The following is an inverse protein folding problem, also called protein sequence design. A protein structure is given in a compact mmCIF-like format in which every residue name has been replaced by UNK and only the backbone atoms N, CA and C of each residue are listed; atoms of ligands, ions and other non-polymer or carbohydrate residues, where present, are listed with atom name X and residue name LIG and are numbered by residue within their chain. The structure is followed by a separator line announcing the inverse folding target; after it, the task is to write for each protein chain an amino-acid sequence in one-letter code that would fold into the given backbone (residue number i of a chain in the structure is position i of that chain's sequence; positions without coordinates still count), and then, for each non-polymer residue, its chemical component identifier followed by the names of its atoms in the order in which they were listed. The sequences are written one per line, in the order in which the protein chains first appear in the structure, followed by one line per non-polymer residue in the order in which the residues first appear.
data_IF_523090016794
#
_entry.id   IF_523090016794
#
_cell.length_a   1.000
_cell.length_b   1.000
_cell.length_c   1.000
_cell.angle_alpha   90.00
_cell.angle_beta   90.00
_cell.angle_gamma   90.00
#
_symmetry.space_group_name_H-M   'P 1'
#
loop_
_entity.id
_entity.type
_entity.pdbx_description
1 polymer ?
#
# COMPACT_ATOMS: atom_id res chain seq x y z
N UNK A 1 -39.98 1.58 -1.09
CA UNK A 1 -39.59 2.67 0.62
C UNK A 1 -39.56 4.53 -1.13
N UNK A 2 -40.92 5.05 -1.04
CA UNK A 2 -40.96 5.94 -1.76
C UNK A 2 -41.08 7.26 -0.64
N UNK A 3 -40.08 8.34 -0.94
CA UNK A 3 -40.49 9.45 0.53
C UNK A 3 -41.48 10.12 0.44
N UNK A 4 -42.38 10.34 0.30
CA UNK A 4 -43.18 11.50 -0.03
C UNK A 4 -43.31 12.54 1.34
N UNK A 5 -42.89 13.97 1.47
CA UNK A 5 -42.89 14.59 2.01
C UNK A 5 -43.96 16.08 1.81
N UNK A 6 -44.91 15.34 2.97
CA UNK A 6 -45.94 16.05 2.99
C UNK A 6 -46.32 17.17 4.08
N UNK A 7 -46.51 18.85 4.23
CA UNK A 7 -46.22 19.17 5.31
C UNK A 7 -47.43 19.65 5.91
N UNK A 8 -48.41 19.00 7.12
CA UNK A 8 -49.26 19.72 7.58
C UNK A 8 -49.80 21.30 7.17
N UNK A 9 -50.60 21.62 6.38
CA UNK A 9 -51.29 23.41 7.00
C UNK A 9 -52.95 22.82 7.75
N UNK A 10 -52.74 23.07 8.83
CA UNK A 10 -54.04 23.30 9.63
C UNK A 10 -55.26 24.00 9.32
N UNK A 11 -56.50 23.09 9.27
CA UNK A 11 -57.65 23.63 9.54
C UNK A 11 -58.22 24.45 8.68
N UNK A 12 -59.77 24.14 7.79
CA UNK A 12 -60.85 24.80 7.91
C UNK A 12 -62.42 23.74 7.71
N UNK A 13 -63.31 23.77 8.36
CA UNK A 13 -64.51 22.96 8.71
C UNK A 13 -64.91 23.18 7.39
N UNK A 14 -65.85 22.52 6.49
CA UNK A 14 -66.82 23.04 5.73
C UNK A 14 -67.59 21.53 5.93
N UNK A 15 -69.11 21.36 5.97
CA UNK A 15 -69.88 20.73 6.27
C UNK A 15 -71.16 21.07 5.46
N UNK A 16 -71.39 20.08 4.14
CA UNK A 16 -72.43 20.05 3.81
C UNK A 16 -72.27 19.27 2.97
N UNK A 17 -73.58 18.11 2.51
CA UNK A 17 -74.93 18.03 3.02
C UNK A 17 -75.69 17.32 1.61
N UNK A 18 -76.14 16.20 1.94
CA UNK A 18 -76.92 15.49 0.36
C UNK A 18 -75.78 15.04 -0.55
N UNK A 19 -76.27 14.01 -1.87
CA UNK A 19 -77.77 13.71 -2.06
C UNK A 19 -77.71 12.38 -2.63
N UNK A 20 -78.40 11.64 -2.60
CA UNK A 20 -78.80 9.69 -3.42
C UNK A 20 -78.98 10.09 -4.86
N UNK A 21 -78.60 9.96 -5.84
CA UNK A 21 -79.34 9.75 -7.24
C UNK A 21 -78.93 8.38 -7.76
N UNK A 22 -80.18 7.65 -7.91
CA UNK A 22 -80.12 6.30 -8.05
C UNK A 22 -80.66 6.47 -9.59
N UNK A 23 -80.09 6.33 -11.23
CA UNK A 23 -80.40 5.50 -12.36
C UNK A 23 -79.89 4.12 -12.36
N UNK A 24 -80.73 3.33 -12.07
CA UNK A 24 -81.15 1.99 -13.33
C UNK A 24 -80.70 2.62 -14.71
N UNK A 25 -80.34 1.45 -15.44
CA UNK A 25 -80.46 1.56 -16.85
C UNK A 25 -79.47 0.64 -17.21
N UNK A 26 -80.22 -1.04 -17.88
CA UNK A 26 -80.29 -1.54 -19.11
C UNK A 26 -79.14 -2.05 -19.69
N UNK A 27 -78.40 -3.28 -19.50
CA UNK A 27 -78.30 -4.72 -20.58
C UNK A 27 -77.51 -4.58 -21.75
N UNK A 28 -77.25 -5.23 -22.40
CA UNK A 28 -76.05 -6.23 -22.23
C UNK A 28 -75.18 -5.74 -23.89
N UNK A 29 -73.95 -6.06 -23.79
CA UNK A 29 -72.66 -6.59 -24.92
C UNK A 29 -71.77 -6.51 -24.95
N UNK A 30 -71.33 -7.65 -25.86
CA UNK A 30 -70.18 -7.48 -26.16
C UNK A 30 -68.94 -8.21 -25.61
N UNK A 31 -68.78 -9.24 -25.52
CA UNK A 31 -66.77 -9.82 -25.10
C UNK A 31 -65.74 -8.76 -25.32
N UNK A 32 -64.92 -7.96 -24.65
CA UNK A 32 -63.66 -7.46 -23.96
C UNK A 32 -63.02 -7.91 -23.28
N UNK A 33 -62.17 -9.16 -23.34
CA UNK A 33 -61.10 -9.48 -22.39
C UNK A 33 -60.05 -8.37 -21.99
N UNK A 34 -60.46 -7.41 -21.67
CA UNK A 34 -59.18 -6.40 -20.94
C UNK A 34 -59.16 -7.25 -19.36
N UNK A 35 -58.18 -7.72 -19.13
CA UNK A 35 -57.52 -8.11 -18.06
C UNK A 35 -57.17 -7.20 -17.21
N UNK A 36 -57.89 -6.23 -16.68
CA UNK A 36 -57.18 -4.82 -15.71
C UNK A 36 -56.73 -5.78 -13.96
N UNK A 37 -55.47 -5.75 -14.55
CA UNK A 37 -55.30 -6.15 -12.92
C UNK A 37 -55.22 -5.04 -11.78
N UNK A 38 -55.97 -5.13 -11.20
CA UNK A 38 -56.16 -4.15 -10.18
C UNK A 38 -55.10 -4.36 -9.30
N UNK A 39 -53.77 -3.34 -9.25
CA UNK A 39 -53.22 -3.70 -8.24
C UNK A 39 -52.99 -3.48 -7.11
N UNK A 40 -53.67 -4.03 -6.20
CA UNK A 40 -54.08 -3.80 -5.00
C UNK A 40 -52.92 -3.87 -3.83
N UNK A 41 -52.55 -2.48 -4.00
CA UNK A 41 -51.51 -2.04 -2.63
C UNK A 41 -52.03 -2.04 -1.66
N UNK A 42 -51.50 -3.65 -0.69
CA UNK A 42 -51.73 -4.01 0.90
C UNK A 42 -50.57 -2.94 1.00
N UNK A 43 -51.35 -1.76 1.82
CA UNK A 43 -50.22 -1.31 2.58
C UNK A 43 -50.47 -2.14 3.84
N UNK A 44 -49.26 -2.70 4.06
CA UNK A 44 -48.40 -3.42 4.88
C UNK A 44 -48.83 -2.28 6.46
N UNK A 45 -49.48 -3.15 7.24
CA UNK A 45 -49.79 -2.36 8.57
C UNK A 45 -48.58 -2.40 9.43
N UNK A 46 -48.11 -1.05 9.61
CA UNK A 46 -46.65 -0.51 10.28
C UNK A 46 -46.92 -1.39 11.91
N UNK A 47 -46.79 -2.00 12.28
CA UNK A 47 -47.11 -2.52 13.68
C UNK A 47 -46.46 -1.34 14.71
N UNK A 48 -47.00 -0.33 15.14
CA UNK A 48 -46.22 0.60 15.99
C UNK A 48 -45.87 -0.36 17.53
N UNK A 49 -46.01 -1.36 17.43
CA UNK A 49 -44.63 -2.27 18.76
C UNK A 49 -43.30 -2.61 18.36
N UNK A 50 -43.06 -2.41 16.94
CA UNK A 50 -41.73 -3.45 16.10
C UNK A 50 -41.25 -1.82 16.34
N UNK A 51 -41.19 -0.33 16.19
CA UNK A 51 -40.57 0.73 16.00
C UNK A 51 -40.20 0.99 17.44
N UNK A 52 -40.85 0.75 18.57
CA UNK A 52 -41.02 1.04 20.25
C UNK A 52 -40.05 0.11 20.60
N UNK A 53 -39.80 -1.22 20.04
CA UNK A 53 -38.98 -2.11 20.48
C UNK A 53 -37.55 -1.73 20.40
N UNK A 54 -36.84 -1.26 19.09
CA UNK A 54 -35.78 -1.05 18.29
C UNK A 54 -35.47 0.50 19.01
N UNK A 55 -36.26 1.62 19.39
CA UNK A 55 -35.29 2.57 20.34
C UNK A 55 -35.53 2.69 21.83
N UNK A 56 -35.78 1.60 22.57
CA UNK A 56 -36.05 1.45 23.69
C UNK A 56 -34.43 1.29 24.08
N UNK A 57 -33.42 0.33 23.66
CA UNK A 57 -32.68 0.56 24.19
C UNK A 57 -31.49 1.87 24.32
N UNK A 58 -32.03 2.80 23.42
CA UNK A 58 -31.15 4.32 22.73
C UNK A 58 -31.40 5.08 23.91
N UNK A 59 -32.61 5.06 24.84
CA UNK A 59 -32.62 5.70 25.99
C UNK A 59 -31.89 5.13 27.38
N UNK A 60 -31.84 4.25 27.49
CA UNK A 60 -31.07 3.91 28.54
C UNK A 60 -29.64 4.00 28.48
N UNK A 61 -28.85 4.03 27.43
CA UNK A 61 -27.44 4.42 26.79
C UNK A 61 -27.23 6.21 26.57
N UNK A 62 -28.46 6.64 26.14
CA UNK A 62 -28.39 8.46 26.74
C UNK A 62 -28.28 8.68 28.05
N UNK A 63 -29.16 8.23 29.13
CA UNK A 63 -29.35 8.46 30.65
C UNK A 63 -28.21 7.97 31.65
N UNK A 64 -27.44 6.99 30.97
CA UNK A 64 -26.27 6.54 31.04
C UNK A 64 -24.96 7.28 30.73
N UNK A 65 -24.54 8.27 29.62
CA UNK A 65 -23.86 8.94 28.82
C UNK A 65 -23.96 10.30 29.72
N UNK A 66 -25.07 10.31 30.46
CA UNK A 66 -25.62 11.97 31.10
C UNK A 66 -25.13 11.90 32.15
N UNK A 67 -25.05 10.50 33.06
CA UNK A 67 -24.94 10.39 34.44
C UNK A 67 -23.07 10.73 34.34
N UNK A 68 -22.35 9.99 33.72
CA UNK A 68 -21.19 10.01 33.49
C UNK A 68 -20.59 11.37 33.63
N UNK A 69 -21.33 12.37 32.43
CA UNK A 69 -21.01 13.49 32.10
C UNK A 69 -21.16 14.36 33.59
N UNK A 70 -22.21 14.81 34.51
CA UNK A 70 -22.56 15.06 35.67
C UNK A 70 -21.30 14.81 36.05
N UNK A 71 -20.82 13.72 36.72
CA UNK A 71 -19.79 13.61 37.61
C UNK A 71 -18.16 13.64 37.29
N UNK A 72 -17.99 13.99 36.04
CA UNK A 72 -16.65 14.45 35.79
C UNK A 72 -16.57 15.79 35.55
N UNK A 73 -17.71 17.00 36.00
CA UNK A 73 -17.60 18.04 36.46
C UNK A 73 -16.94 18.53 37.66
N UNK A 74 -17.26 17.50 38.79
CA UNK A 74 -16.91 18.27 39.88
C UNK A 74 -15.44 17.57 40.29
N UNK A 75 -14.29 17.66 39.62
CA UNK A 75 -12.83 17.22 40.16
C UNK A 75 -11.84 17.77 38.86
N UNK A 76 -11.85 19.19 39.26
CA UNK A 76 -10.65 20.40 38.89
C UNK A 76 -8.97 19.92 39.81
N UNK A 77 -8.63 19.25 39.28
CA UNK A 77 -6.93 19.21 39.60
C UNK A 77 -6.26 18.41 38.42
N UNK A 78 -5.08 18.73 38.64
CA UNK A 78 -3.84 18.51 37.34
C UNK A 78 -3.61 17.39 36.76
N UNK A 79 -4.71 16.08 37.52
CA UNK A 79 -4.91 14.89 36.73
C UNK A 79 -6.01 15.04 35.42
N UNK A 80 -6.56 16.16 35.17
CA UNK A 80 -7.80 16.31 34.47
C UNK A 80 -7.32 16.11 32.80
N UNK A 81 -6.11 15.83 32.69
CA UNK A 81 -5.97 15.09 31.16
C UNK A 81 -6.18 13.89 30.72
N UNK A 82 -5.30 13.05 31.86
CA UNK A 82 -5.46 11.43 31.75
C UNK A 82 -6.87 11.49 31.66
N UNK A 83 -7.76 12.07 33.04
CA UNK A 83 -9.20 11.61 32.96
C UNK A 83 -9.96 11.56 31.68
N UNK A 84 -9.60 12.91 30.87
CA UNK A 84 -10.47 12.96 29.76
C UNK A 84 -9.86 12.28 28.76
N UNK A 85 -9.09 11.81 28.37
CA UNK A 85 -8.58 10.61 27.40
C UNK A 85 -9.73 9.28 27.83
N UNK A 86 -9.31 8.77 28.74
CA UNK A 86 -9.79 7.78 28.84
C UNK A 86 -11.81 7.27 29.02
N UNK A 87 -12.22 9.09 29.90
CA UNK A 87 -13.89 9.45 29.10
C UNK A 87 -13.55 9.39 27.96
N UNK A 88 -13.01 10.05 27.54
CA UNK A 88 -13.34 10.07 25.62
C UNK A 88 -13.28 8.94 25.18
N UNK A 89 -12.62 8.09 25.36
CA UNK A 89 -12.30 6.55 24.92
C UNK A 89 -13.60 5.83 25.25
N UNK A 90 -13.83 5.47 26.71
CA UNK A 90 -15.16 5.15 26.78
C UNK A 90 -16.54 5.44 26.18
N UNK A 91 -17.02 7.09 26.07
CA UNK A 91 -17.90 7.77 24.94
C UNK A 91 -17.80 6.87 23.82
N UNK A 92 -16.61 6.92 23.31
CA UNK A 92 -16.49 6.84 21.59
C UNK A 92 -16.71 5.20 21.39
N UNK A 93 -16.54 3.98 22.65
CA UNK A 93 -17.01 3.00 22.51
C UNK A 93 -18.26 2.88 22.98
N UNK A 94 -18.74 3.50 24.26
CA UNK A 94 -20.08 3.35 23.92
C UNK A 94 -21.07 3.78 23.08
N UNK A 95 -20.96 4.51 22.76
CA UNK A 95 -21.58 5.08 20.87
C UNK A 95 -21.13 4.18 20.13
N UNK A 96 -20.21 3.85 20.03
CA UNK A 96 -20.12 2.72 18.72
C UNK A 96 -20.33 1.32 18.47
N UNK A 97 -20.53 0.63 19.79
CA UNK A 97 -21.00 -0.93 20.08
C UNK A 97 -22.58 -0.57 19.44
N UNK A 98 -23.68 0.36 19.97
CA UNK A 98 -24.84 0.57 19.52
C UNK A 98 -25.03 0.71 17.85
N UNK A 99 -23.89 1.42 17.50
CA UNK A 99 -23.93 2.10 15.89
C UNK A 99 -23.46 0.48 15.35
N UNK A 100 -22.96 -0.25 15.67
CA UNK A 100 -22.26 -1.54 15.54
C UNK A 100 -23.44 -2.49 15.47
N UNK A 101 -23.90 -2.51 16.68
CA UNK A 101 -25.57 -2.96 16.71
C UNK A 101 -26.40 -3.07 15.68
N UNK A 102 -26.91 -2.03 15.88
CA UNK A 102 -27.68 -1.21 14.36
C UNK A 102 -27.10 -1.95 13.01
N UNK A 103 -26.24 -1.37 12.58
CA UNK A 103 -25.25 -1.48 11.39
C UNK A 103 -25.86 -3.10 11.35
N UNK A 104 -25.23 -4.28 12.23
CA UNK A 104 -25.48 -5.36 12.15
C UNK A 104 -27.06 -5.81 11.88
N UNK A 105 -28.01 -5.41 12.39
CA UNK A 105 -29.16 -5.80 12.65
C UNK A 105 -30.05 -5.14 11.13
N UNK A 106 -29.12 -3.76 10.63
CA UNK A 106 -30.07 -3.19 9.54
C UNK A 106 -29.06 -4.07 8.09
N UNK A 107 -27.87 -4.29 8.21
CA UNK A 107 -26.84 -5.04 7.04
C UNK A 107 -27.68 -6.64 6.79
N UNK A 108 -27.81 -7.19 8.29
CA UNK A 108 -28.34 -8.54 8.64
C UNK A 108 -28.96 -8.84 6.96
N UNK A 109 -30.57 -7.95 7.19
CA UNK A 109 -31.65 -8.62 6.04
C UNK A 109 -31.09 -8.54 4.45
N UNK A 110 -30.42 -7.27 4.56
CA UNK A 110 -30.10 -6.57 3.02
C UNK A 110 -28.74 -7.94 2.54
N UNK A 111 -28.31 -8.67 3.61
CA UNK A 111 -27.38 -9.31 3.79
C UNK A 111 -27.69 -10.63 3.21
N UNK A 112 -28.73 -11.11 4.12
CA UNK A 112 -29.36 -11.89 4.13
C UNK A 112 -30.43 -12.31 2.39
N UNK A 113 -31.00 -11.45 1.87
CA UNK A 113 -31.47 -11.36 0.76
C UNK A 113 -30.81 -10.98 -0.78
N UNK A 114 -29.63 -10.03 -0.22
CA UNK A 114 -28.27 -10.31 -0.92
C UNK A 114 -27.39 -11.87 -1.24
N UNK A 115 -27.48 -12.39 -0.19
CA UNK A 115 -27.00 -13.93 0.07
C UNK A 115 -27.33 -14.92 -0.77
N UNK A 116 -29.31 -14.55 -0.54
CA UNK A 116 -30.20 -16.08 -1.20
C UNK A 116 -29.95 -15.72 -2.65
N UNK A 117 -30.02 -14.06 -3.11
CA UNK A 117 -29.43 -14.28 -4.90
C UNK A 117 -28.49 -14.73 -5.02
N UNK A 118 -27.22 -14.26 -3.95
CA UNK A 118 -25.83 -15.45 -4.94
C UNK A 118 -26.06 -16.76 -4.43
N UNK A 119 -26.31 -17.74 -3.02
CA UNK A 119 -26.20 -18.38 -2.98
C UNK A 119 -27.43 -19.53 -4.29
N UNK A 120 -27.98 -18.88 -4.81
CA UNK A 120 -29.35 -19.04 -5.47
C UNK A 120 -28.46 -19.70 -7.08
N UNK A 121 -27.70 -18.61 -7.40
CA UNK A 121 -26.71 -18.80 -8.46
C UNK A 121 -25.98 -19.77 -8.64
N UNK A 122 -26.05 -20.38 -9.51
CA UNK A 122 -25.56 -21.52 -9.57
C UNK A 122 -24.50 -21.94 -9.83
N UNK A 123 -23.68 -20.15 -10.28
CA UNK A 123 -22.21 -20.36 -9.96
C UNK A 123 -21.68 -20.32 -8.85
N UNK A 124 -22.21 -20.10 -7.80
CA UNK A 124 -21.62 -20.05 -6.12
C UNK A 124 -21.55 -21.75 -5.60
N UNK A 125 -22.67 -22.16 -6.19
CA UNK A 125 -22.90 -24.15 -6.17
C UNK A 125 -21.35 -25.01 -6.38
N UNK A 126 -20.97 -24.38 -7.46
CA UNK A 126 -19.77 -24.57 -8.01
C UNK A 126 -18.14 -24.68 -6.93
N UNK A 127 -18.33 -23.81 -5.66
CA UNK A 127 -17.68 -23.82 -4.78
C UNK A 127 -18.21 -24.07 -3.52
N UNK A 128 -19.58 -23.91 -3.13
CA UNK A 128 -20.10 -24.22 -1.63
C UNK A 128 -20.16 -25.67 -1.79
N UNK A 129 -20.58 -26.79 -2.79
CA UNK A 129 -21.17 -27.70 -2.68
C UNK A 129 -19.94 -28.80 -1.97
N UNK A 130 -18.26 -28.60 -2.98
CA UNK A 130 -17.57 -29.01 -2.54
C UNK A 130 -17.16 -29.41 -1.11
N UNK A 131 -17.00 -27.87 -0.67
CA UNK A 131 -16.96 -27.19 0.77
C UNK A 131 -17.75 -28.20 1.63
N UNK A 132 -18.75 -28.02 1.39
CA UNK A 132 -19.76 -28.94 2.30
C UNK A 132 -19.51 -30.60 2.32
N UNK A 133 -19.13 -30.93 1.42
CA UNK A 133 -19.23 -32.10 1.33
C UNK A 133 -17.77 -32.44 2.33
N UNK A 134 -16.66 -31.81 1.60
CA UNK A 134 -15.38 -31.90 2.27
C UNK A 134 -15.62 -31.34 3.96
N UNK A 135 -16.63 -30.83 4.63
CA UNK A 135 -16.64 -30.54 5.83
C UNK A 135 -17.25 -31.61 6.48
N UNK A 136 -18.56 -32.09 5.84
CA UNK A 136 -19.42 -33.25 6.37
C UNK A 136 -18.53 -34.12 6.47
N UNK A 137 -17.51 -35.32 5.58
CA UNK A 137 -16.79 -36.10 6.03
C UNK A 137 -15.91 -35.92 6.96
N UNK A 138 -15.08 -34.50 7.15
CA UNK A 138 -14.25 -34.37 8.50
C UNK A 138 -14.66 -33.66 9.46
N UNK A 139 -16.32 -33.46 9.58
CA UNK A 139 -17.03 -33.09 11.01
C UNK A 139 -17.28 -34.33 11.68
N UNK A 140 -17.31 -35.62 11.16
CA UNK A 140 -17.62 -36.62 12.20
C UNK A 140 -16.78 -36.61 13.17
N UNK A 141 -17.81 -37.12 14.01
CA UNK A 141 -17.05 -37.09 15.51
C UNK A 141 -16.84 -35.62 16.39
N UNK A 142 -17.47 -34.70 16.13
CA UNK A 142 -17.38 -32.92 16.61
C UNK A 142 -18.53 -33.32 17.29
N UNK A 143 -18.33 -32.42 17.92
CA UNK A 143 -19.38 -31.99 19.09
C UNK A 143 -19.96 -30.54 17.96
N UNK A 144 -19.89 -30.56 16.86
CA UNK A 144 -20.12 -29.04 16.25
C UNK A 144 -20.74 -29.83 14.85
N UNK A 145 -22.14 -28.99 14.70
CA UNK A 145 -22.77 -29.20 13.31
C UNK A 145 -21.70 -28.88 12.16
N UNK A 146 -22.29 -29.62 10.88
CA UNK A 146 -21.13 -28.89 9.79
C UNK A 146 -22.01 -27.72 9.17
N UNK A 147 -23.26 -27.66 9.65
CA UNK A 147 -23.78 -25.74 9.49
C UNK A 147 -23.22 -24.95 10.22
N UNK A 148 -22.63 -24.85 11.41
CA UNK A 148 -21.59 -24.17 12.62
C UNK A 148 -20.35 -24.19 11.86
N UNK A 149 -19.59 -24.68 11.49
CA UNK A 149 -18.58 -25.05 11.09
C UNK A 149 -18.54 -24.21 9.39
N UNK A 150 -19.48 -24.23 8.92
CA UNK A 150 -19.61 -23.09 7.66
C UNK A 150 -19.55 -21.77 7.68
N UNK A 151 -20.38 -21.72 8.88
CA UNK A 151 -20.77 -20.34 9.74
C UNK A 151 -19.43 -19.69 10.18
N UNK A 152 -19.10 -20.54 10.47
CA UNK A 152 -17.76 -20.42 11.02
C UNK A 152 -16.57 -20.13 10.13
N UNK A 153 -16.51 -20.71 9.35
CA UNK A 153 -15.78 -20.39 7.84
C UNK A 153 -15.56 -18.98 7.21
N UNK A 154 -16.88 -19.26 6.86
CA UNK A 154 -17.55 -18.12 6.00
C UNK A 154 -17.50 -16.89 7.13
N UNK A 155 -17.42 -16.72 8.03
CA UNK A 155 -16.94 -14.90 9.22
C UNK A 155 -15.87 -15.55 9.07
N UNK A 156 -14.65 -16.37 9.61
CA UNK A 156 -13.61 -15.87 9.39
C UNK A 156 -12.58 -15.65 7.72
N UNK A 157 -13.16 -16.11 6.69
CA UNK A 157 -13.31 -15.37 5.35
C UNK A 157 -13.55 -13.80 4.98
N UNK A 158 -14.53 -13.72 5.40
CA UNK A 158 -15.24 -12.24 5.74
C UNK A 158 -14.30 -11.38 6.94
N UNK A 159 -14.18 -11.90 7.77
CA UNK A 159 -13.44 -11.16 8.89
C UNK A 159 -11.72 -10.83 8.42
N UNK A 160 -10.78 -11.54 7.90
CA UNK A 160 -9.94 -11.57 6.78
C UNK A 160 -9.83 -10.71 5.44
N UNK A 161 -11.02 -10.46 4.77
CA UNK A 161 -11.65 -9.41 3.69
C UNK A 161 -11.54 -8.27 3.93
N UNK A 162 -12.67 -7.70 4.89
CA UNK A 162 -12.88 -6.53 5.03
C UNK A 162 -11.77 -5.91 5.71
N UNK A 163 -10.83 -6.43 6.72
CA UNK A 163 -9.45 -5.40 6.93
C UNK A 163 -8.19 -5.51 6.00
N UNK A 164 -8.35 -6.52 5.22
CA UNK A 164 -7.23 -6.79 3.93
C UNK A 164 -7.62 -5.24 2.75
N UNK A 165 -8.71 -4.94 2.73
CA UNK A 165 -9.93 -3.95 1.96
C UNK A 165 -9.71 -2.74 2.51
N UNK A 166 -10.15 -2.79 3.18
CA UNK A 166 -10.18 -1.45 4.25
C UNK A 166 -9.15 -1.13 5.04
N UNK A 167 -8.79 -1.53 5.63
CA UNK A 167 -7.58 -1.24 6.37
C UNK A 167 -6.37 -1.54 5.86
N UNK A 168 -5.88 -2.56 4.87
CA UNK A 168 -4.43 -2.69 3.63
C UNK A 168 -3.71 -3.62 4.62
N UNK A 169 -4.27 -3.99 6.18
CA UNK A 169 -3.44 -4.34 6.51
C UNK A 169 -2.56 -6.24 6.41
N UNK A 170 -1.31 -5.92 6.36
CA UNK A 170 -0.66 -7.21 5.88
C UNK A 170 -0.72 -8.51 6.29
N UNK A 171 -1.10 -8.78 7.50
CA UNK A 171 -1.22 -9.90 8.26
C UNK A 171 -3.20 -10.04 7.90
N UNK A 172 -3.82 -9.42 7.40
CA UNK A 172 -4.95 -9.64 6.47
C UNK A 172 -5.02 -10.48 5.34
N UNK A 173 -3.88 -9.76 4.75
CA UNK A 173 -3.66 -10.29 3.50
C UNK A 173 -3.12 -11.41 3.55
N UNK A 174 -1.97 -11.86 4.22
CA UNK A 174 -1.46 -12.98 4.45
C UNK A 174 -2.27 -14.13 4.83
N UNK A 175 -3.10 -13.54 5.79
CA UNK A 175 -4.17 -15.26 6.15
C UNK A 175 -5.24 -15.01 5.01
N UNK A 176 -5.87 -13.94 4.36
CA UNK A 176 -6.61 -14.24 3.20
C UNK A 176 -6.38 -15.16 2.29
N UNK A 177 -5.01 -15.18 1.87
CA UNK A 177 -4.10 -15.88 0.73
C UNK A 177 -4.49 -17.00 1.03
N UNK A 178 -3.64 -17.52 2.46
CA UNK A 178 -3.94 -18.74 3.40
C UNK A 178 -5.24 -19.45 3.53
N UNK A 179 -6.49 -18.76 3.71
CA UNK A 179 -7.55 -19.06 3.60
C UNK A 179 -8.10 -19.36 1.99
N UNK A 180 -7.95 -19.04 0.89
CA UNK A 180 -8.29 -18.68 -0.30
C UNK A 180 -7.54 -20.33 -0.79
N UNK A 181 -6.12 -20.61 -0.32
CA UNK A 181 -5.41 -21.76 -0.98
C UNK A 181 -6.18 -22.82 -0.15
N UNK A 182 -6.18 -22.80 1.10
CA UNK A 182 -7.33 -24.33 1.91
C UNK A 182 -8.68 -24.08 1.64
N UNK A 183 -9.03 -23.17 1.23
CA UNK A 183 -10.54 -23.20 0.32
C UNK A 183 -10.49 -24.12 -1.02
N UNK A 184 -9.23 -23.89 -1.99
CA UNK A 184 -8.71 -24.53 -2.78
C UNK A 184 -8.52 -25.91 -2.94
N UNK A 185 -7.97 -26.65 -1.51
CA UNK A 185 -7.85 -27.76 -1.03
C UNK A 185 -9.10 -28.72 -0.62
N UNK A 186 -10.09 -27.96 0.23
CA UNK A 186 -11.18 -28.78 0.21
C UNK A 186 -11.94 -28.49 -0.96
N UNK A 187 -11.82 -28.09 -2.23
CA UNK A 187 -12.73 -27.87 -3.22
C UNK A 187 -12.32 -29.27 -4.26
N UNK A 188 -11.15 -29.04 -4.20
CA UNK A 188 -10.33 -30.03 -4.70
C UNK A 188 -10.25 -31.47 -3.72
N UNK A 189 -10.24 -31.73 -2.78
CA UNK A 189 -10.57 -32.87 -1.79
C UNK A 189 -12.04 -33.19 -2.16
N UNK A 190 -13.66 -32.54 -2.04
CA UNK A 190 -14.40 -32.54 -1.88
C UNK A 190 -15.20 -33.13 -3.17
N UNK A 191 -14.66 -32.69 -4.12
CA UNK A 191 -15.01 -32.37 -5.24
C UNK A 191 -14.74 -34.08 -5.84
N UNK A 192 -15.87 -34.40 -6.80
CA UNK A 192 -15.65 -35.70 -7.92
C UNK A 192 -14.44 -35.90 -8.50
N UNK A 193 -14.03 -37.10 -8.96
CA UNK A 193 -12.52 -37.43 -9.50
C UNK A 193 -12.62 -36.76 -10.89
N UNK A 194 -13.69 -37.00 -11.70
CA UNK A 194 -13.85 -36.34 -13.31
C UNK A 194 -13.74 -34.70 -13.05
N UNK A 195 -14.14 -34.14 -12.56
CA UNK A 195 -14.67 -32.42 -12.17
C UNK A 195 -13.66 -31.97 -11.12
N UNK A 196 -13.04 -32.52 -10.51
CA UNK A 196 -12.10 -31.91 -9.19
C UNK A 196 -11.17 -30.75 -10.09
N UNK A 197 -10.66 -30.90 -11.00
CA UNK A 197 -9.60 -29.94 -11.79
C UNK A 197 -9.89 -28.70 -12.39
N UNK A 198 -11.69 -28.65 -13.30
CA UNK A 198 -12.31 -28.03 -13.47
C UNK A 198 -13.06 -26.93 -11.96
N UNK A 199 -13.84 -27.77 -11.66
CA UNK A 199 -13.99 -26.65 -9.59
C UNK A 199 -13.05 -26.33 -9.41
N UNK A 200 -11.95 -26.36 -9.13
CA UNK A 200 -10.99 -26.14 -8.27
C UNK A 200 -10.06 -25.06 -9.30
N UNK A 201 -10.17 -25.16 -10.75
CA UNK A 201 -9.40 -23.70 -11.70
C UNK A 201 -10.41 -22.94 -11.02
N UNK A 202 -11.91 -22.86 -11.96
CA UNK A 202 -13.04 -21.96 -11.32
C UNK A 202 -13.10 -21.22 -10.04
N UNK A 203 -13.13 -22.40 -8.99
CA UNK A 203 -12.71 -21.43 -7.41
C UNK A 203 -10.94 -20.70 -7.55
N UNK A 204 -10.21 -20.99 -8.45
CA UNK A 204 -9.00 -20.18 -7.94
C UNK A 204 -9.55 -18.80 -9.08
N UNK A 205 -10.17 -18.85 -9.79
CA UNK A 205 -10.63 -17.95 -10.85
C UNK A 205 -11.43 -16.55 -10.00
N UNK A 206 -12.23 -17.39 -9.80
CA UNK A 206 -13.00 -16.39 -8.50
C UNK A 206 -12.16 -15.48 -7.21
N UNK A 207 -11.87 -16.43 -6.73
CA UNK A 207 -10.55 -16.17 -5.54
C UNK A 207 -9.81 -14.47 -6.26
N UNK A 208 -9.19 -15.07 -7.77
CA UNK A 208 -8.09 -13.83 -8.06
C UNK A 208 -9.32 -12.84 -7.83
N UNK A 209 -10.47 -12.84 -8.90
CA UNK A 209 -11.55 -12.13 -8.71
C UNK A 209 -11.57 -10.90 -7.55
N UNK A 210 -12.06 -11.91 -6.06
CA UNK A 210 -12.03 -11.84 -5.16
C UNK A 210 -11.03 -10.46 -4.52
N UNK A 211 -9.83 -10.68 -4.90
CA UNK A 211 -8.64 -10.30 -4.04
C UNK A 211 -8.25 -9.24 -5.32
N UNK A 212 -8.86 -8.99 -6.20
CA UNK A 212 -8.50 -7.78 -7.06
C UNK A 212 -8.73 -6.27 -6.13
N UNK A 213 -9.82 -6.06 -5.46
CA UNK A 213 -10.38 -4.83 -4.56
C UNK A 213 -8.85 -4.56 -3.33
N UNK A 214 -8.29 -6.13 -3.25
CA UNK A 214 -7.15 -5.92 -2.29
C UNK A 214 -5.72 -5.16 -2.95
N UNK A 215 -5.52 -5.59 -4.35
CA UNK A 215 -4.73 -5.25 -5.00
C UNK A 215 -5.25 -3.71 -5.82
N UNK A 216 -6.72 -3.35 -5.87
CA UNK A 216 -6.52 -2.10 -6.44
C UNK A 216 -6.00 -1.20 -5.69
N UNK A 217 -5.26 -0.41 -6.51
CA UNK A 217 -4.11 0.75 -5.66
C UNK A 217 -3.12 0.76 -4.60
N UNK A 218 -2.47 -0.16 -4.50
CA UNK A 218 -1.32 0.49 -3.62
C UNK A 218 -0.69 0.96 -5.52
N UNK A 219 -1.06 2.05 -5.75
CA UNK A 219 -0.21 3.29 -6.28
C UNK A 219 0.46 3.35 -5.77
N UNK A 220 1.85 2.96 -4.94
CA UNK A 220 3.06 3.20 -4.57
C UNK A 220 3.20 4.66 -3.86
N UNK A 221 2.52 4.94 -3.14
CA UNK A 221 3.02 5.35 -2.24
C UNK A 221 2.95 4.30 -1.10
N UNK A 222 4.44 4.07 -1.04
CA UNK A 222 5.61 3.02 -0.11
C UNK A 222 5.51 4.53 0.36
N UNK A 223 4.86 4.91 1.58
CA UNK A 223 4.93 6.14 2.11
C UNK A 223 6.52 4.99 3.06
N UNK A 224 7.69 6.10 3.26
CA UNK A 224 8.56 5.68 3.57
C UNK A 224 8.75 5.21 4.93
N UNK A 225 7.38 5.32 5.55
CA UNK A 225 7.31 4.96 7.17
C UNK A 225 7.41 3.23 7.27
N UNK A 226 6.88 2.25 6.45
CA UNK A 226 6.94 1.04 6.33
C UNK A 226 8.17 0.19 6.38
N UNK A 227 9.02 1.18 5.36
CA UNK A 227 10.83 0.60 5.28
C UNK A 227 11.24 0.77 6.83
N UNK A 228 10.96 2.35 6.91
CA UNK A 228 11.25 2.84 8.07
C UNK A 228 11.15 2.06 9.44
N UNK A 229 10.12 1.35 9.73
CA UNK A 229 9.87 1.13 10.81
C UNK A 229 10.12 -0.43 10.59
N UNK A 230 10.82 -1.29 9.53
CA UNK A 230 11.33 -2.40 8.87
C UNK A 230 12.77 -2.84 9.04
N UNK A 231 13.22 -1.55 8.21
CA UNK A 231 14.42 -0.84 8.39
C UNK A 231 14.99 -0.55 9.56
N UNK A 232 14.05 0.23 10.71
CA UNK A 232 14.73 0.79 12.01
C UNK A 232 14.36 -1.02 12.95
N UNK A 233 14.10 -1.97 12.55
CA UNK A 233 13.98 -2.99 13.48
C UNK A 233 15.46 -3.89 12.92
N UNK A 234 15.16 -4.00 11.42
CA UNK A 234 16.39 -4.38 10.92
C UNK A 234 18.01 -3.85 11.19
N UNK A 235 18.49 -2.71 11.14
CA UNK A 235 19.13 -1.52 11.32
C UNK A 235 19.59 -1.59 12.80
N UNK A 236 18.30 -1.39 13.65
CA UNK A 236 18.57 -1.50 14.93
C UNK A 236 19.32 -2.67 15.70
N UNK A 237 18.77 -3.60 14.76
CA UNK A 237 19.47 -5.25 15.14
C UNK A 237 20.89 -5.83 14.62
N UNK A 238 21.08 -5.20 13.59
CA UNK A 238 22.25 -5.19 12.76
C UNK A 238 23.47 -4.41 13.02
N UNK A 239 22.97 -3.53 13.48
CA UNK A 239 23.86 -2.36 14.05
C UNK A 239 24.45 -2.74 15.23
N UNK A 240 23.67 -3.35 16.13
CA UNK A 240 23.78 -3.67 17.11
C UNK A 240 24.85 -5.11 17.32
N UNK A 241 24.69 -5.91 16.02
CA UNK A 241 25.47 -7.46 15.52
C UNK A 241 26.85 -6.71 15.40
N UNK A 242 26.96 -5.71 14.72
CA UNK A 242 27.98 -4.68 13.73
C UNK A 242 28.92 -4.17 14.79
N UNK A 243 28.16 -3.84 15.53
CA UNK A 243 28.92 -2.75 17.14
C UNK A 243 29.44 -3.94 17.61
N UNK A 244 28.99 -5.21 18.54
CA UNK A 244 29.32 -6.25 18.70
C UNK A 244 30.58 -6.64 18.23
N UNK A 245 29.80 -7.02 17.26
CA UNK A 245 31.87 -7.60 16.10
C UNK A 245 32.73 -6.55 15.93
N UNK A 246 32.60 -5.07 16.01
CA UNK A 246 33.67 -3.81 15.64
C UNK A 246 34.39 -4.17 17.36
N UNK A 247 33.49 -3.90 18.46
CA UNK A 247 34.19 -4.29 19.51
C UNK A 247 34.56 -5.73 20.35
N UNK A 248 34.90 -6.87 19.35
CA UNK A 248 35.37 -8.08 19.21
C UNK A 248 36.86 -7.86 18.62
N UNK A 249 36.62 -7.08 17.22
CA UNK A 249 38.01 -6.75 16.53
C UNK A 249 39.13 -6.50 17.71
N UNK A 250 38.43 -5.15 17.83
CA UNK A 250 39.24 -4.14 18.43
C UNK A 250 39.64 -4.57 20.29
N UNK A 251 38.92 -6.06 20.52
CA UNK A 251 39.61 -6.53 21.67
C UNK A 251 40.64 -7.26 20.97
N UNK A 252 40.11 -8.28 19.96
CA UNK A 252 41.35 -9.52 19.41
C UNK A 252 42.67 -8.40 19.16
N UNK A 253 42.94 -7.23 18.30
CA UNK A 253 43.91 -6.09 18.10
C UNK A 253 44.62 -5.75 19.46
N UNK A 254 43.46 -5.32 20.37
CA UNK A 254 44.32 -4.84 21.80
C UNK A 254 45.26 -6.27 22.24
N UNK A 255 44.83 -7.30 22.34
CA UNK A 255 45.31 -9.00 22.74
C UNK A 255 46.27 -8.93 21.68
N UNK A 256 46.70 -8.91 20.82
CA UNK A 256 47.55 -8.85 19.46
C UNK A 256 48.68 -8.47 19.39
N UNK A 257 48.72 -7.00 19.72
CA UNK A 257 49.24 -6.06 19.96
C UNK A 257 50.31 -5.52 21.28
N UNK A 258 49.41 -6.58 22.67
CA UNK A 258 50.23 -6.75 23.49
C UNK A 258 51.49 -7.46 23.83
N UNK A 259 52.95 -6.45 23.64
CA UNK A 259 54.14 -7.15 23.44
C UNK A 259 54.77 -8.55 24.54
N UNK A 260 54.43 -9.75 23.94
CA UNK A 260 54.79 -10.81 24.84
C UNK A 260 55.92 -10.44 25.21
N UNK A 261 56.05 -10.25 26.94
CA UNK A 261 56.78 -9.76 27.50
C UNK A 261 57.40 -11.41 27.83
N UNK A 262 58.69 -11.36 27.75
CA UNK A 262 60.13 -12.38 27.28
C UNK A 262 59.86 -13.87 26.68
N UNK A 263 59.70 -13.32 25.32
CA UNK A 263 60.33 -14.68 24.23
C UNK A 263 61.76 -14.14 23.59
N UNK A 264 63.03 -15.04 23.99
CA UNK A 264 63.94 -14.68 23.12
C UNK A 264 64.20 -14.75 21.88
N UNK A 265 64.67 -13.89 21.37
CA UNK A 265 65.45 -13.58 19.83
C UNK A 265 65.86 -14.48 19.47
N UNK A 266 64.89 -15.19 18.49
CA UNK A 266 65.55 -16.71 17.78
C UNK A 266 65.56 -16.12 16.54
N UNK A 267 67.34 -15.05 15.77
CA UNK A 267 67.57 -14.75 15.09
C UNK A 267 67.31 -15.81 13.62
N UNK A 268 66.30 -15.79 12.64
CA UNK A 268 66.08 -16.72 11.57
C UNK A 268 66.62 -15.83 10.73
N UNK A 269 67.48 -15.92 10.04
CA UNK A 269 68.03 -15.21 8.59
C UNK A 269 67.22 -15.89 6.75
N UNK A 270 66.34 -14.98 7.20
CA UNK A 270 65.47 -15.56 5.26
C UNK A 270 66.25 -14.63 4.33
N UNK A 271 66.86 -15.35 3.78
CA UNK A 271 67.76 -15.19 2.47
C UNK A 271 66.43 -14.94 1.52
N UNK A 272 66.78 -13.59 0.49
CA UNK A 272 65.57 -13.50 -0.63
C UNK A 272 66.48 -14.05 -1.95
N UNK A 273 65.93 -14.98 -3.12
CA UNK A 273 66.93 -14.97 -4.27
C UNK A 273 66.60 -13.81 -4.71
N UNK A 274 67.60 -13.20 -5.79
CA UNK A 274 67.52 -12.12 -6.99
C UNK A 274 67.19 -13.07 -8.09
N UNK A 275 66.06 -12.66 -8.90
CA UNK A 275 65.51 -13.02 -9.78
C UNK A 275 64.49 -12.63 -10.56
N UNK A 276 65.34 -11.55 -12.25
CA UNK A 276 65.20 -11.22 -13.23
C UNK A 276 64.09 -9.88 -13.35
N UNK A 277 64.29 -8.99 -14.25
CA UNK A 277 63.98 -7.82 -14.88
C UNK A 277 63.15 -8.61 -16.13
N UNK A 278 62.15 -8.90 -16.45
CA UNK A 278 61.49 -8.49 -17.54
C UNK A 278 60.48 -7.25 -17.70
N UNK A 279 61.41 -6.18 -18.15
CA UNK A 279 60.49 -4.87 -18.66
C UNK A 279 60.06 -5.01 -20.34
N UNK A 280 58.65 -5.21 -20.47
CA UNK A 280 58.26 -4.76 -21.67
C UNK A 280 56.98 -4.70 -21.60
N UNK A 281 57.05 -3.07 -22.29
CA UNK A 281 55.82 -2.59 -22.97
C UNK A 281 54.24 -3.01 -22.74
N UNK A 282 53.67 -2.07 -21.46
CA UNK A 282 52.00 -1.90 -21.80
C UNK A 282 51.68 -0.41 -22.75
N UNK A 283 51.06 -1.00 -23.76
CA UNK A 283 50.96 0.40 -24.77
C UNK A 283 49.31 1.36 -23.96
N UNK A 284 50.34 2.60 -23.67
CA UNK A 284 49.24 3.44 -23.88
C UNK A 284 48.03 3.52 -24.62
N UNK A 285 46.83 3.63 -24.37
CA UNK A 285 45.44 3.58 -25.35
C UNK A 285 45.60 5.55 -25.90
N UNK A 286 45.66 5.06 -27.22
CA UNK A 286 45.11 6.25 -27.72
C UNK A 286 44.26 7.45 -27.39
N UNK A 287 44.92 8.75 -26.87
CA UNK A 287 43.81 9.95 -26.85
C UNK A 287 42.97 10.20 -27.56
N UNK A 288 41.66 9.61 -27.78
CA UNK A 288 40.23 10.12 -28.46
C UNK A 288 40.46 11.94 -28.78
N UNK A 289 40.90 12.11 -30.12
CA UNK A 289 40.64 13.45 -30.05
C UNK A 289 39.11 13.80 -30.51
N UNK A 290 38.41 14.65 -29.94
CA UNK A 290 37.54 15.21 -29.56
C UNK A 290 37.31 16.16 -30.68
N UNK A 291 36.15 16.58 -31.57
CA UNK A 291 35.40 17.23 -32.71
C UNK A 291 36.14 18.94 -31.91
N UNK A 292 37.60 19.74 -32.66
CA UNK A 292 37.24 20.86 -32.90
C UNK A 292 36.16 21.92 -33.30
N UNK A 293 35.49 22.58 -32.64
CA UNK A 293 34.34 23.88 -33.17
C UNK A 293 35.32 24.82 -32.89
N UNK A 294 35.84 25.01 -34.28
CA UNK A 294 36.72 26.42 -34.61
C UNK A 294 35.64 27.79 -34.69
N UNK A 295 35.35 28.26 -33.44
CA UNK A 295 34.13 29.31 -33.10
C UNK A 295 35.59 30.61 -33.36
N UNK A 296 35.83 31.04 -34.22
CA UNK A 296 36.27 32.48 -34.48
C UNK A 296 36.80 33.23 -33.56
N UNK A 297 38.12 33.64 -32.90
CA UNK A 297 38.15 34.77 -32.30
C UNK A 297 37.44 36.18 -32.21
N UNK A 298 36.86 36.28 -31.24
CA UNK A 298 36.54 37.78 -30.75
C UNK A 298 37.61 38.22 -29.20
N UNK A 299 38.40 38.54 -29.64
CA UNK A 299 39.44 39.05 -28.10
C UNK A 299 38.92 40.08 -26.84
N UNK A 300 38.30 39.70 -26.22
CA UNK A 300 37.78 40.38 -24.73
C UNK A 300 38.70 39.53 -23.65
N UNK A 301 39.82 40.34 -23.46
CA UNK A 301 39.74 40.32 -21.64
C UNK A 301 38.69 39.25 -21.14
N UNK A 302 39.51 38.10 -20.85
CA UNK A 302 39.26 37.42 -19.32
C UNK A 302 40.04 37.69 -18.18
N UNK A 303 38.93 38.32 -17.56
CA UNK A 303 39.27 38.45 -16.16
C UNK A 303 39.20 36.92 -15.34
N UNK A 304 40.17 36.40 -15.24
CA UNK A 304 40.29 35.28 -13.90
C UNK A 304 39.00 35.50 -13.01
N UNK A 305 37.94 35.64 -13.03
CA UNK A 305 37.20 35.78 -11.97
C UNK A 305 36.34 34.40 -11.68
N UNK A 306 36.76 33.74 -10.52
CA UNK A 306 36.15 32.35 -10.50
C UNK A 306 34.82 33.01 -10.13
N UNK A 307 34.37 32.04 -11.19
CA UNK A 307 32.81 32.81 -11.34
C UNK A 307 32.08 32.46 -9.97
N UNK A 308 31.69 32.96 -8.95
CA UNK A 308 30.66 33.09 -7.90
C UNK A 308 29.35 32.56 -8.45
N UNK A 309 29.29 31.03 -8.43
CA UNK A 309 28.13 30.62 -9.06
C UNK A 309 27.16 31.32 -7.95
N UNK A 310 25.75 32.11 -8.86
CA UNK A 310 25.15 32.35 -8.34
C UNK A 310 24.25 31.89 -7.00
N UNK A 311 24.20 32.05 -6.02
CA UNK A 311 23.46 31.60 -4.45
C UNK A 311 24.94 30.84 -3.99
N UNK A 312 25.78 30.40 -3.97
CA UNK A 312 27.51 30.00 -3.10
C UNK A 312 27.30 28.89 -3.19
N UNK A 313 26.65 28.20 -4.12
CA UNK A 313 26.52 26.51 -4.73
C UNK A 313 28.02 26.20 -4.94
N UNK A 314 28.72 25.14 -5.00
CA UNK A 314 30.07 25.00 -5.15
C UNK A 314 30.35 23.61 -5.40
N UNK A 315 30.72 23.95 -7.40
CA UNK A 315 31.05 22.23 -7.71
C UNK A 315 31.58 21.41 -7.17
N UNK A 316 31.72 20.42 -7.29
CA UNK A 316 32.20 19.28 -6.27
C UNK A 316 32.12 19.17 -4.71
N UNK A 317 30.81 20.21 -4.33
CA UNK A 317 30.40 19.88 -3.15
C UNK A 317 29.28 19.41 -2.47
N UNK A 318 28.55 18.34 -1.64
CA UNK A 318 27.39 17.88 -1.49
C UNK A 318 26.73 18.85 -0.70
N UNK A 319 25.57 18.43 -1.60
CA UNK A 319 24.13 19.65 -0.68
C UNK A 319 22.85 18.29 -0.36
N UNK A 320 21.89 18.40 0.40
CA UNK A 320 20.67 17.91 0.34
C UNK A 320 19.90 18.52 -0.01
N UNK A 321 18.92 17.92 -1.00
CA UNK A 321 18.07 18.35 -1.86
C UNK A 321 16.56 18.01 -1.12
N UNK A 322 15.88 18.97 -1.05
CA UNK A 322 14.25 18.56 -0.36
C UNK A 322 13.69 18.81 -1.55
N UNK A 323 12.77 17.44 -1.95
CA UNK A 323 11.79 17.67 -2.74
C UNK A 323 10.71 18.17 -2.25
N UNK A 324 9.96 19.19 -2.74
CA UNK A 324 8.59 19.52 -2.12
C UNK A 324 7.63 18.93 -2.59
N UNK A 325 6.43 18.82 -1.07
CA UNK A 325 5.11 18.05 -1.43
C UNK A 325 4.78 18.06 -2.43
N UNK A 326 4.46 19.54 -2.93
CA UNK A 326 3.79 20.06 -4.71
C UNK A 326 4.78 20.09 -5.48
N UNK A 327 4.91 19.61 -5.99
CA UNK A 327 5.90 20.19 -7.29
C UNK A 327 5.03 21.67 -8.25
N UNK A 328 5.45 22.21 -8.26
CA UNK A 328 4.46 23.68 -8.62
C UNK A 328 5.22 23.65 -10.61
N UNK A 329 3.96 23.84 -11.37
CA UNK A 329 4.65 24.08 -12.75
C UNK A 329 5.64 25.70 -12.10
N UNK A 330 5.34 26.54 -11.66
CA UNK A 330 6.52 27.35 -10.88
C UNK A 330 7.68 27.23 -10.67
N UNK A 331 7.67 25.89 -10.34
CA UNK A 331 9.02 25.21 -10.28
C UNK A 331 9.76 24.71 -11.85
N UNK A 332 9.43 24.96 -12.96
CA UNK A 332 9.86 25.24 -14.09
C UNK A 332 10.30 26.23 -15.02
N UNK A 333 10.89 27.29 -14.83
CA UNK A 333 10.74 28.47 -15.60
C UNK A 333 10.65 28.27 -17.07
N UNK A 334 11.29 27.08 -17.52
CA UNK A 334 11.31 27.27 -18.98
C UNK A 334 10.30 26.22 -19.93
N UNK A 335 9.40 25.43 -18.91
CA UNK A 335 7.55 24.78 -19.32
C UNK A 335 8.55 23.22 -19.53
N UNK A 336 9.32 22.88 -19.83
CA UNK A 336 9.91 22.06 -20.97
C UNK A 336 10.38 20.77 -19.68
N UNK A 337 10.48 21.52 -17.88
CA UNK A 337 11.06 20.39 -17.10
C UNK A 337 10.26 19.78 -16.01
N UNK A 338 8.64 20.66 -16.54
CA UNK A 338 7.60 19.84 -15.26
C UNK A 338 7.30 18.57 -15.56
N UNK A 339 7.16 18.12 -16.38
CA UNK A 339 6.53 17.03 -16.76
C UNK A 339 7.66 15.81 -16.43
N UNK A 340 9.40 16.29 -16.91
CA UNK A 340 10.25 15.56 -16.58
C UNK A 340 10.36 15.69 -15.18
N UNK A 341 10.25 16.36 -14.45
CA UNK A 341 10.57 16.82 -13.06
C UNK A 341 9.25 15.59 -12.28
N UNK A 342 8.25 16.13 -13.09
CA UNK A 342 6.79 15.22 -12.16
C UNK A 342 7.36 13.71 -12.14
N UNK A 343 7.63 13.50 -13.20
CA UNK A 343 7.88 12.10 -13.74
C UNK A 343 9.17 11.19 -12.59
N UNK A 344 10.32 12.24 -12.80
CA UNK A 344 11.66 11.61 -12.17
C UNK A 344 11.56 11.64 -10.26
N UNK A 345 10.89 13.27 -9.96
CA UNK A 345 11.16 13.07 -8.21
C UNK A 345 9.44 13.11 -7.83
N UNK A 346 8.35 12.72 -8.74
CA UNK A 346 7.19 12.04 -8.55
C UNK A 346 7.09 11.41 -7.16
N UNK A 347 7.66 10.73 -7.06
CA UNK A 347 8.02 9.19 -6.70
C UNK A 347 8.67 9.92 -4.94
N UNK A 348 9.63 10.67 -4.96
CA UNK A 348 10.44 11.25 -4.18
C UNK A 348 9.83 12.67 -3.17
N UNK A 349 8.60 13.39 -3.70
CA UNK A 349 7.86 13.78 -3.03
C UNK A 349 8.34 14.22 -1.30
N UNK A 350 8.29 15.11 -0.85
CA UNK A 350 8.47 15.12 0.40
C UNK A 350 9.16 15.05 1.08
N UNK A 351 10.51 14.15 0.66
CA UNK A 351 11.41 13.40 0.51
C UNK A 351 13.02 14.29 0.75
N UNK A 352 14.16 14.04 1.16
CA UNK A 352 15.69 14.55 1.10
C UNK A 352 16.04 13.72 0.51
N UNK A 353 17.21 13.83 -0.44
CA UNK A 353 18.60 13.27 -0.66
C UNK A 353 19.89 13.96 -1.04
N UNK A 354 20.90 13.45 -0.38
CA UNK A 354 22.14 13.79 -0.91
C UNK A 354 22.70 13.92 -2.54
N UNK A 355 23.12 14.97 -3.02
CA UNK A 355 23.36 15.08 -4.06
C UNK A 355 24.78 15.94 -4.32
N UNK A 356 25.93 15.11 -4.82
CA UNK A 356 27.09 16.14 -5.37
C UNK A 356 26.90 16.74 -6.70
N UNK A 357 27.09 18.04 -6.37
CA UNK A 357 27.37 19.40 -7.74
C UNK A 357 27.54 19.31 -8.37
N UNK A 358 27.58 18.92 -9.88
CA UNK A 358 28.71 18.74 -10.80
C UNK A 358 29.28 19.98 -12.03
N UNK A 359 27.40 20.74 -11.70
CA UNK A 359 27.34 21.77 -12.89
C UNK A 359 25.98 22.99 -11.77
N UNK A 360 26.28 23.84 -12.21
CA UNK A 360 25.08 24.90 -11.82
C UNK A 360 25.17 26.36 -12.33
N UNK A 361 23.65 25.83 -13.34
CA UNK A 361 23.47 27.38 -13.61
C UNK A 361 22.27 28.24 -13.15
N UNK A 362 21.50 29.31 -13.29
CA UNK A 362 20.76 30.37 -12.59
C UNK A 362 19.24 29.41 -11.94
N UNK A 363 19.24 28.89 -12.37
CA UNK A 363 17.81 27.86 -11.85
C UNK A 363 17.93 26.24 -11.61
N UNK A 364 18.67 25.70 -11.82
CA UNK A 364 19.00 24.19 -12.27
C UNK A 364 20.17 24.03 -12.06
N UNK A 365 20.76 23.22 -11.15
CA UNK A 365 21.74 22.17 -10.68
C UNK A 365 21.60 20.61 -11.43
N UNK A 366 22.75 20.30 -11.90
CA UNK A 366 23.56 19.02 -12.29
C UNK A 366 24.51 18.60 -10.79
N UNK A 367 23.65 17.34 -10.98
CA UNK A 367 24.43 16.81 -10.43
C UNK A 367 24.22 14.96 -10.15
N UNK A 368 24.97 14.50 -9.01
CA UNK A 368 25.32 13.12 -9.09
C UNK A 368 24.46 12.54 -7.60
N UNK A 369 23.67 11.81 -7.76
CA UNK A 369 22.97 11.02 -6.64
C UNK A 369 22.74 9.68 -6.52
N UNK A 370 23.71 9.26 -4.99
CA UNK A 370 24.20 7.52 -4.96
C UNK A 370 22.83 7.25 -4.07
N UNK A 371 22.10 5.90 -5.68
CA UNK A 371 20.96 5.14 -5.02
C UNK A 371 21.82 3.87 -4.83
N UNK A 372 20.87 3.40 -3.54
CA UNK A 372 21.47 1.78 -3.63
C UNK A 372 20.14 1.43 -4.57
N UNK A 373 20.58 0.40 -5.54
CA UNK A 373 19.77 -0.43 -6.42
C UNK A 373 20.31 -1.81 -6.66
N UNK A 374 19.29 -2.80 -6.09
CA UNK A 374 19.08 -3.79 -6.63
C UNK A 374 19.23 -4.78 -7.89
N UNK A 375 18.37 -4.02 -8.53
CA UNK A 375 18.57 -3.69 -10.16
C UNK A 375 19.37 -3.29 -10.96
N UNK A 376 20.40 -4.15 -11.88
CA UNK A 376 21.20 -4.05 -12.51
C UNK A 376 20.28 -3.66 -13.88
N UNK A 377 20.91 -2.48 -14.56
CA UNK A 377 20.35 -2.08 -15.56
C UNK A 377 21.73 -1.98 -16.79
N UNK A 378 22.04 -3.23 -17.62
CA UNK A 378 23.05 -3.30 -18.67
C UNK A 378 22.72 -3.18 -19.99
N UNK A 379 23.51 -2.28 -20.82
CA UNK A 379 23.23 -2.71 -22.44
C UNK A 379 24.23 -3.37 -22.65
N UNK A 380 23.94 -4.11 -23.47
CA UNK A 380 24.98 -5.25 -24.20
C UNK A 380 25.97 -4.63 -25.16
N UNK A 381 26.89 -4.93 -24.92
CA UNK A 381 28.15 -4.10 -26.26
C UNK A 381 27.79 -5.42 -27.30
N UNK A 382 28.10 -4.80 -28.73
CA UNK A 382 27.88 -5.43 -29.50
C UNK A 382 28.62 -7.09 -29.96
N UNK A 383 29.66 -7.06 -29.30
CA UNK A 383 30.49 -8.37 -28.71
C UNK A 383 29.81 -9.18 -28.03
N UNK A 384 28.82 -9.07 -26.55
CA UNK A 384 28.34 -9.85 -26.18
C UNK A 384 26.69 -10.17 -26.98
N UNK A 385 25.78 -9.15 -27.77
CA UNK A 385 25.05 -9.85 -28.47
C UNK A 385 25.12 -10.69 -29.26
N UNK A 386 26.63 -10.66 -30.32
CA UNK A 386 26.73 -11.32 -30.80
C UNK A 386 27.15 -12.81 -30.57
N UNK A 387 27.40 -12.95 -28.77
CA UNK A 387 28.10 -14.08 -28.21
C UNK A 387 26.63 -14.78 -27.49
N UNK A 388 25.84 -14.17 -27.71
CA UNK A 388 24.45 -14.34 -27.47
C UNK A 388 23.43 -14.96 -28.29
N UNK A 389 23.96 -14.90 -29.75
CA UNK A 389 23.22 -15.45 -30.96
C UNK A 389 22.03 -14.53 -30.88
N UNK A 390 21.92 -13.36 -30.32
CA UNK A 390 21.73 -12.07 -30.61
C UNK A 390 21.45 -11.57 -32.04
N UNK A 391 20.49 -10.77 -32.68
CA UNK A 391 20.09 -9.88 -34.33
C UNK A 391 21.56 -8.70 -33.88
N UNK A 392 22.56 -8.93 -34.92
CA UNK A 392 23.17 -7.64 -34.81
C UNK A 392 22.64 -6.40 -35.18
N UNK A 393 23.76 -5.02 -34.56
CA UNK A 393 22.70 -3.94 -35.03
C UNK A 393 21.47 -3.67 -34.36
N UNK A 394 20.73 -4.19 -33.45
CA UNK A 394 20.37 -3.50 -32.69
C UNK A 394 20.49 -3.66 -31.30
N UNK A 395 20.18 -2.78 -30.13
CA UNK A 395 20.62 -2.61 -28.97
C UNK A 395 20.07 -2.98 -28.11
N UNK A 396 20.58 -3.90 -27.28
CA UNK A 396 20.32 -4.96 -26.40
C UNK A 396 20.66 -4.24 -24.81
N UNK A 397 19.15 -4.23 -24.13
CA UNK A 397 19.20 -3.88 -22.36
C UNK A 397 18.88 -5.04 -22.14
N UNK A 398 19.82 -5.57 -21.09
CA UNK A 398 18.88 -6.26 -19.65
C UNK A 398 18.95 -5.82 -18.32
N UNK A 399 17.82 -6.44 -18.49
CA UNK A 399 17.44 -5.86 -16.99
C UNK A 399 17.08 -6.75 -16.14
N UNK A 400 18.14 -6.73 -14.72
CA UNK A 400 17.66 -8.16 -13.59
C UNK A 400 18.08 -7.65 -11.85
N UNK A 401 18.12 -8.68 -11.47
CA UNK A 401 18.87 -8.41 -9.97
C UNK A 401 19.73 -8.85 -9.94
N UNK A 402 20.90 -8.50 -9.38
CA UNK A 402 21.93 -8.88 -8.85
C UNK A 402 21.87 -9.91 -7.35
N UNK A 403 22.16 -11.49 -7.58
CA UNK A 403 22.15 -11.72 -6.57
C UNK A 403 23.17 -12.58 -5.95
N UNK A 404 23.49 -12.66 -5.02
CA UNK A 404 24.54 -13.60 -4.25
C UNK A 404 24.40 -14.91 -4.62
N UNK A 405 25.52 -15.64 -4.12
CA UNK A 405 25.09 -16.89 -4.34
C UNK A 405 24.32 -17.94 -3.66
N UNK A 406 23.95 -17.05 -2.90
CA UNK A 406 22.56 -17.66 -1.60
C UNK A 406 21.74 -17.59 -2.35
N UNK A 407 21.27 -16.48 -3.36
CA UNK A 407 19.98 -16.15 -4.26
C UNK A 407 19.54 -14.90 -3.38
N UNK A 408 20.39 -13.91 -2.75
CA UNK A 408 19.82 -12.67 -1.88
C UNK A 408 20.00 -11.68 -2.56
N UNK A 409 19.36 -10.87 -2.42
CA UNK A 409 19.55 -9.61 -3.77
C UNK A 409 20.89 -8.88 -3.00
N UNK A 410 21.85 -8.39 -3.99
CA UNK A 410 22.94 -7.85 -3.34
C UNK A 410 22.45 -5.93 -3.86
N UNK A 411 22.28 -5.31 -3.17
CA UNK A 411 22.39 -3.43 -3.24
C UNK A 411 23.95 -3.24 -3.77
N UNK A 412 23.77 -2.35 -4.76
CA UNK A 412 24.95 -1.77 -5.42
C UNK A 412 24.82 -0.12 -5.51
N UNK A 413 25.67 0.34 -5.17
CA UNK A 413 25.65 1.98 -5.14
C UNK A 413 25.80 2.42 -6.73
N UNK A 414 24.62 2.94 -6.82
CA UNK A 414 24.56 3.16 -8.25
C UNK A 414 24.46 4.89 -8.21
N UNK A 415 25.45 5.69 -9.15
CA UNK A 415 25.94 7.00 -9.24
C UNK A 415 24.69 7.43 -10.49
N UNK A 416 23.25 8.56 -10.20
CA UNK A 416 22.60 8.57 -10.91
C UNK A 416 22.65 9.93 -11.19
N UNK A 417 22.67 10.39 -12.38
CA UNK A 417 22.57 12.08 -12.61
C UNK A 417 21.49 12.96 -12.37
N UNK A 418 21.10 13.75 -12.42
CA UNK A 418 20.06 14.24 -11.62
C UNK A 418 20.04 15.92 -11.85
N UNK A 419 19.01 16.32 -12.38
CA UNK A 419 19.18 17.96 -12.33
C UNK A 419 17.43 18.23 -11.50
N UNK A 420 18.15 19.23 -10.47
CA UNK A 420 17.17 19.64 -9.78
C UNK A 420 17.16 21.56 -9.65
N UNK A 421 16.04 22.10 -9.29
CA UNK A 421 16.00 23.73 -8.76
C UNK A 421 16.93 23.57 -7.78
N UNK A 422 17.62 24.83 -8.23
CA UNK A 422 18.87 25.52 -7.35
C UNK A 422 18.07 25.59 -6.50
N UNK A 423 17.03 26.14 -6.24
CA UNK A 423 15.95 26.51 -4.75
C UNK A 423 15.73 24.83 -4.31
N UNK A 424 16.12 24.09 -4.28
CA UNK A 424 15.51 22.81 -3.70
C UNK A 424 16.72 22.26 -2.27
N UNK A 425 18.20 23.18 -3.16
CA UNK A 425 19.63 22.74 -2.66
C UNK A 425 19.45 23.15 -1.18
N UNK A 426 19.98 22.40 -0.32
CA UNK A 426 20.63 22.88 0.87
C UNK A 426 21.86 22.25 1.27
N UNK A 427 23.13 23.38 1.78
CA UNK A 427 24.08 23.23 2.44
C UNK A 427 23.86 22.09 3.37
N UNK A 428 24.93 20.47 3.33
CA UNK A 428 24.62 19.65 4.55
C UNK A 428 25.44 20.17 6.06
N UNK A 429 25.79 20.95 6.31
CA UNK A 429 25.89 21.89 7.59
C UNK A 429 24.98 22.39 7.95
N UNK A 430 23.52 23.44 7.44
CA UNK A 430 22.72 23.77 7.71
C UNK A 430 21.85 23.56 8.41
N UNK A 431 21.53 22.46 9.03
CA UNK A 431 20.28 21.84 9.12
C UNK A 431 20.47 21.91 10.53
#
# INVERSE_FOLDING_TARGET
MVWCRDRSRVVARGRTGGTTVRTDGGRPGAHEKRSGSAVRVETEDCDPGKEAAVLRPLGHVLDRCERLRRGARGRSGDGAHRGRRVAAAGAAVLLAVPVLVWLVAVLTPLLADGLRLLRDAAWTQVFTRPVHSYLTEHAGGLAVTVEQIEWAWAVAGCAMWLPAVLWRSWGARVGWTLYGIAGLTMVAAGSAPQTRWAATGVTAAYWVVLTLPMLRRSSLRFRGDGRRAFESWGIARHGRELAAVRRRLDRLEATAWAPAAGEPAVRARHVWPPGRAAADAVPRPPAAAGPVLTGKDDAGEEDGGAGGLAGGIVAGSAYLVRVPDELSPADDPHGDLGAALHREYGPLRGGAFTMTVTACGPHLAEGVRVVESDGVDLELTPEQVGAFGLQPGVSYRVRGELCDDAGRAVAMPLAVPVRVPVRWLRPLGAV
#
